data_IF_820608599119
#
_entry.id   IF_820608599119
#
_cell.length_a   1.000
_cell.length_b   1.000
_cell.length_c   1.000
_cell.angle_alpha   90.00
_cell.angle_beta   90.00
_cell.angle_gamma   90.00
#
_symmetry.space_group_name_H-M   'P 1'
#
loop_
_entity.id
_entity.type
_entity.pdbx_description
1 polymer ?
#
# COMPACT_ATOMS: atom_id res chain seq x y z
N UNK A 1 31.77 -40.88 -13.67
CA UNK A 1 30.47 -40.58 -13.29
C UNK A 1 29.97 -39.12 -13.44
N UNK A 2 29.05 -38.90 -14.28
CA UNK A 2 28.39 -38.12 -14.73
C UNK A 2 26.80 -37.52 -13.53
N UNK A 3 27.25 -36.53 -13.12
CA UNK A 3 26.55 -35.93 -12.03
C UNK A 3 24.59 -36.13 -13.03
N UNK A 4 23.96 -36.39 -12.37
CA UNK A 4 22.57 -36.03 -12.24
C UNK A 4 21.81 -35.00 -12.58
N UNK A 5 21.68 -34.21 -14.24
CA UNK A 5 21.13 -33.15 -14.47
C UNK A 5 19.32 -33.65 -13.96
N UNK A 6 19.11 -32.71 -12.93
CA UNK A 6 17.36 -32.86 -12.43
C UNK A 6 16.72 -32.99 -13.93
N UNK A 7 15.60 -32.86 -14.28
CA UNK A 7 14.43 -32.86 -15.17
C UNK A 7 14.38 -32.10 -15.94
N UNK A 8 14.65 -31.79 -16.81
CA UNK A 8 14.60 -30.42 -17.87
C UNK A 8 13.09 -30.80 -18.31
N UNK A 9 12.40 -29.54 -18.25
CA UNK A 9 11.14 -29.37 -19.03
C UNK A 9 10.68 -30.07 -20.09
N UNK A 10 9.57 -30.92 -20.30
CA UNK A 10 9.16 -31.18 -21.55
C UNK A 10 8.89 -30.48 -22.58
N UNK A 11 8.28 -29.36 -22.32
CA UNK A 11 7.33 -28.49 -23.13
C UNK A 11 8.08 -26.93 -24.09
N UNK A 12 9.40 -27.16 -23.48
CA UNK A 12 10.34 -25.63 -24.31
C UNK A 12 9.53 -24.71 -23.63
N UNK A 13 10.47 -23.01 -23.49
CA UNK A 13 10.15 -21.70 -23.96
C UNK A 13 9.64 -21.26 -22.49
N UNK A 14 10.98 -20.84 -21.52
CA UNK A 14 10.76 -19.86 -21.11
C UNK A 14 9.62 -19.12 -20.62
N UNK A 15 9.18 -18.67 -19.02
CA UNK A 15 8.35 -17.77 -19.14
C UNK A 15 8.59 -16.95 -19.50
N UNK A 16 7.67 -16.16 -20.39
CA UNK A 16 7.62 -14.62 -20.49
C UNK A 16 7.75 -13.93 -19.76
N UNK A 17 8.84 -13.13 -20.11
CA UNK A 17 9.36 -11.88 -19.31
C UNK A 17 7.84 -10.71 -18.66
N UNK A 18 8.12 -10.53 -17.41
CA UNK A 18 6.42 -10.42 -16.58
C UNK A 18 6.65 -8.59 -17.16
N UNK A 19 5.54 -8.66 -17.59
CA UNK A 19 5.27 -7.21 -18.21
C UNK A 19 4.18 -5.94 -17.16
N UNK A 20 4.73 -5.11 -16.66
CA UNK A 20 3.61 -4.11 -15.68
C UNK A 20 2.69 -3.59 -16.77
N UNK A 21 1.67 -4.48 -16.22
CA UNK A 21 0.31 -3.88 -17.15
C UNK A 21 -0.40 -2.91 -16.76
N UNK A 22 -0.17 -2.20 -15.82
CA UNK A 22 -0.42 -0.90 -14.80
C UNK A 22 0.05 0.01 -15.07
N UNK A 23 -0.71 0.70 -15.64
CA UNK A 23 0.31 2.36 -16.01
C UNK A 23 -0.21 3.62 -14.39
N UNK A 24 0.53 3.98 -13.85
CA UNK A 24 0.31 4.59 -12.79
C UNK A 24 0.17 5.67 -13.34
N UNK A 25 -0.40 6.93 -12.72
CA UNK A 25 -0.79 8.19 -13.39
C UNK A 25 -0.70 9.37 -12.45
N UNK A 26 -0.22 10.34 -12.18
CA UNK A 26 0.26 11.42 -11.53
C UNK A 26 -1.09 11.92 -10.78
N UNK A 27 -0.95 13.07 -9.76
CA UNK A 27 -2.12 13.05 -9.19
C UNK A 27 -2.43 14.56 -9.88
N UNK A 28 -1.58 15.49 -10.15
CA UNK A 28 -1.70 16.53 -11.32
C UNK A 28 -2.61 16.17 -12.71
N UNK A 29 -1.88 15.08 -13.38
CA UNK A 29 -2.68 14.12 -14.39
C UNK A 29 -3.83 13.90 -13.64
N UNK A 30 -4.63 13.58 -12.96
CA UNK A 30 -5.81 13.06 -12.45
C UNK A 30 -6.60 14.72 -12.24
N UNK A 31 -5.94 15.40 -11.89
CA UNK A 31 -6.60 16.35 -11.68
C UNK A 31 -7.43 17.28 -12.47
N UNK A 32 -6.15 17.22 -13.62
CA UNK A 32 -6.36 17.78 -15.17
C UNK A 32 -7.54 17.12 -15.81
N UNK A 33 -7.53 15.65 -15.92
CA UNK A 33 -8.59 14.89 -16.46
C UNK A 33 -10.11 14.59 -16.44
N UNK A 34 -9.86 15.22 -14.65
CA UNK A 34 -11.37 15.38 -13.78
C UNK A 34 -11.87 17.06 -14.50
N UNK A 35 -11.31 18.01 -13.98
CA UNK A 35 -10.94 19.49 -14.54
C UNK A 35 -11.41 19.33 -15.94
N UNK A 36 -10.78 19.01 -17.07
CA UNK A 36 -11.30 18.70 -18.54
C UNK A 36 -12.72 18.38 -18.37
N UNK A 37 -12.97 17.06 -18.00
CA UNK A 37 -14.55 16.68 -17.62
C UNK A 37 -15.29 17.58 -17.19
N UNK A 38 -15.44 18.27 -16.20
CA UNK A 38 -15.97 19.38 -16.05
C UNK A 38 -16.23 20.20 -16.80
N UNK A 39 -15.17 20.91 -17.77
CA UNK A 39 -15.06 21.80 -19.23
C UNK A 39 -15.60 21.06 -20.13
N UNK A 40 -16.09 19.91 -19.83
CA UNK A 40 -16.82 19.40 -21.03
C UNK A 40 -16.00 18.76 -22.26
N UNK A 41 -15.03 18.67 -22.05
CA UNK A 41 -14.16 17.62 -22.62
C UNK A 41 -14.29 16.21 -22.93
N UNK A 42 -14.59 15.64 -24.11
CA UNK A 42 -14.85 14.45 -24.15
C UNK A 42 -13.94 13.46 -23.83
N UNK A 43 -14.30 11.68 -23.42
CA UNK A 43 -13.60 11.32 -23.05
C UNK A 43 -13.00 10.87 -24.01
N UNK A 44 -12.75 10.67 -25.22
CA UNK A 44 -11.73 10.53 -26.14
C UNK A 44 -10.65 11.76 -26.51
N UNK A 45 -11.38 12.46 -26.07
CA UNK A 45 -9.86 14.15 -25.94
C UNK A 45 -8.81 14.03 -24.81
N UNK A 46 -9.55 13.83 -23.24
CA UNK A 46 -9.07 13.57 -22.45
C UNK A 46 -7.89 11.96 -22.39
N UNK A 47 -8.94 11.17 -23.50
CA UNK A 47 -8.16 9.76 -23.53
C UNK A 47 -6.42 10.05 -23.75
N UNK A 48 -6.55 10.73 -25.27
CA UNK A 48 -5.66 10.70 -26.25
C UNK A 48 -4.31 12.14 -25.67
N UNK A 49 -5.00 13.26 -25.20
CA UNK A 49 -4.40 14.16 -24.72
C UNK A 49 -3.50 14.91 -23.22
N UNK A 50 -4.37 13.67 -22.23
CA UNK A 50 -4.11 13.43 -20.85
C UNK A 50 -3.63 12.31 -20.55
N UNK A 51 -4.18 11.34 -20.97
CA UNK A 51 -3.99 10.25 -20.50
C UNK A 51 -3.10 8.95 -21.39
N UNK A 52 -2.72 9.56 -22.53
CA UNK A 52 -1.35 8.76 -23.07
C UNK A 52 -1.91 7.92 -24.30
N UNK A 53 -3.57 8.21 -24.93
CA UNK A 53 -4.27 7.05 -25.75
C UNK A 53 -5.22 6.40 -25.21
N UNK A 54 -5.76 6.41 -23.71
CA UNK A 54 -6.28 5.62 -23.39
C UNK A 54 -8.36 5.48 -24.20
N UNK A 55 -8.24 4.72 -24.50
CA UNK A 55 -9.87 4.41 -25.12
C UNK A 55 -10.71 5.15 -24.15
N UNK A 56 -11.76 5.37 -24.69
CA UNK A 56 -13.21 6.72 -23.95
C UNK A 56 -12.96 5.35 -22.63
N UNK A 57 -13.70 4.15 -22.74
CA UNK A 57 -14.11 3.46 -21.52
C UNK A 57 -13.30 3.04 -20.53
N UNK A 58 -12.21 3.25 -20.99
CA UNK A 58 -11.12 3.55 -19.59
C UNK A 58 -11.03 4.59 -19.23
N UNK A 59 -10.95 5.70 -19.57
CA UNK A 59 -11.48 7.04 -19.26
C UNK A 59 -12.42 7.61 -18.24
N UNK A 60 -13.33 6.64 -18.64
CA UNK A 60 -14.64 6.74 -17.68
C UNK A 60 -14.55 6.10 -16.59
N UNK A 61 -13.87 4.80 -16.43
CA UNK A 61 -13.62 4.03 -15.31
C UNK A 61 -12.92 4.90 -14.72
N UNK A 62 -11.56 5.50 -15.46
CA UNK A 62 -10.64 5.86 -14.33
C UNK A 62 -11.53 7.31 -13.65
N UNK A 63 -12.05 7.99 -14.27
CA UNK A 63 -12.93 9.43 -13.95
C UNK A 63 -13.57 9.67 -13.12
N UNK A 64 -14.67 7.79 -13.13
CA UNK A 64 -15.33 7.58 -11.87
C UNK A 64 -14.54 7.32 -10.46
N UNK A 65 -13.65 6.30 -11.05
CA UNK A 65 -12.77 5.56 -9.26
C UNK A 65 -11.75 6.91 -9.25
N UNK A 66 -11.43 8.11 -9.32
CA UNK A 66 -10.73 9.13 -9.27
C UNK A 66 -11.80 10.49 -8.24
N UNK A 67 -13.09 10.27 -9.35
CA UNK A 67 -13.75 11.25 -8.55
C UNK A 67 -13.96 10.77 -6.96
N UNK A 68 -14.37 9.58 -6.82
CA UNK A 68 -14.52 9.19 -5.60
C UNK A 68 -13.09 9.46 -4.41
N UNK A 69 -12.44 10.43 -4.67
CA UNK A 69 -11.25 10.19 -4.45
C UNK A 69 -10.52 12.01 -4.37
N UNK A 70 -11.48 12.61 -4.99
CA UNK A 70 -11.79 14.27 -5.44
C UNK A 70 -10.48 14.73 -4.29
N UNK A 71 -10.86 14.95 -2.81
CA UNK A 71 -10.54 15.39 -1.99
C UNK A 71 -8.70 15.21 -1.38
N UNK A 72 -8.50 13.56 -1.91
CA UNK A 72 -6.86 13.40 -1.30
C UNK A 72 -6.03 13.80 -2.73
N UNK A 73 -7.09 13.98 -4.41
CA UNK A 73 -5.99 14.06 -5.52
C UNK A 73 -6.29 16.15 -5.03
N UNK A 74 -6.60 16.11 -4.65
CA UNK A 74 -6.76 18.15 -4.21
C UNK A 74 -5.68 18.27 -3.52
N UNK A 75 -5.74 17.60 -2.48
CA UNK A 75 -4.92 17.80 -0.97
C UNK A 75 -3.30 17.33 -1.37
N UNK A 76 -3.16 16.31 -2.35
CA UNK A 76 -1.75 16.37 -3.36
C UNK A 76 -1.32 17.01 -4.05
N UNK A 77 -1.95 17.88 -4.94
CA UNK A 77 -2.17 18.89 -5.99
C UNK A 77 -1.38 20.21 -5.19
N UNK A 78 -1.97 20.66 -4.35
CA UNK A 78 -1.66 21.55 -3.83
C UNK A 78 0.29 21.58 -2.69
N UNK A 79 0.70 20.79 -3.38
CA UNK A 79 2.01 20.50 -2.71
C UNK A 79 3.00 20.16 -3.91
N UNK A 80 3.90 21.06 -4.40
CA UNK A 80 4.31 20.47 -5.86
C UNK A 80 5.44 19.45 -5.76
N UNK A 81 5.40 18.66 -4.69
CA UNK A 81 6.73 17.40 -3.94
C UNK A 81 5.45 16.40 -4.82
N UNK A 82 4.11 16.63 -4.04
CA UNK A 82 3.27 15.26 -4.15
C UNK A 82 2.56 15.31 -5.28
N UNK A 83 2.56 16.45 -5.78
CA UNK A 83 1.58 16.34 -7.27
C UNK A 83 1.90 15.28 -8.33
N UNK A 84 3.51 14.82 -8.78
CA UNK A 84 4.23 14.31 -9.26
C UNK A 84 4.04 12.90 -8.45
N UNK A 85 3.20 12.74 -7.61
CA UNK A 85 3.52 11.19 -6.88
C UNK A 85 2.17 10.16 -7.70
N UNK A 86 2.47 9.39 -8.10
CA UNK A 86 1.85 8.46 -8.58
C UNK A 86 0.80 7.60 -7.70
N UNK A 87 1.07 7.33 -6.54
CA UNK A 87 0.62 6.34 -5.38
C UNK A 87 0.62 7.21 -4.27
N UNK A 88 -0.45 7.70 -3.47
CA UNK A 88 -0.02 8.02 -1.83
C UNK A 88 -0.12 6.57 -1.20
N UNK A 89 0.56 6.53 -0.21
CA UNK A 89 0.43 5.72 0.73
C UNK A 89 0.52 6.38 2.32
N UNK A 90 -0.63 6.37 2.87
CA UNK A 90 -0.28 7.18 4.56
C UNK A 90 0.04 6.30 5.14
N UNK A 91 1.30 7.28 6.18
CA UNK A 91 2.12 6.67 7.12
C UNK A 91 0.91 6.15 8.20
N UNK A 92 1.71 5.05 8.13
CA UNK A 92 0.61 3.92 9.01
C UNK A 92 0.20 2.84 8.46
N UNK A 93 -0.71 2.98 7.21
CA UNK A 93 -1.33 1.60 6.80
C UNK A 93 -0.60 0.39 6.68
N UNK A 94 1.17 0.78 6.68
CA UNK A 94 1.93 -0.98 6.71
C UNK A 94 2.40 -1.05 8.29
N UNK A 95 2.07 -0.12 9.23
CA UNK A 95 2.49 -0.45 10.42
C UNK A 95 0.88 -0.38 11.44
N UNK A 96 0.54 -2.00 11.43
CA UNK A 96 -0.45 -2.36 12.48
C UNK A 96 -0.33 -2.51 13.76
N UNK A 97 1.02 -1.91 14.09
CA UNK A 97 1.79 -2.30 15.73
C UNK A 97 2.17 -0.49 15.15
N UNK A 98 2.59 0.00 16.63
CA UNK A 98 3.32 1.62 16.82
C UNK A 98 4.37 0.71 16.79
N UNK A 99 5.42 2.03 16.45
CA UNK A 99 6.89 1.95 16.70
C UNK A 99 7.11 0.69 17.73
N UNK A 100 7.29 0.98 19.28
CA UNK A 100 7.53 0.71 20.48
C UNK A 100 6.97 -1.44 20.35
N UNK A 101 5.88 -1.29 19.54
CA UNK A 101 5.38 -2.77 19.28
C UNK A 101 6.24 -3.59 18.48
N UNK A 102 6.53 -2.90 17.58
CA UNK A 102 7.91 -2.92 16.44
C UNK A 102 8.88 -3.72 17.17
N UNK A 103 9.53 -3.08 17.95
CA UNK A 103 10.72 -3.13 18.59
C UNK A 103 10.68 -4.30 19.55
N UNK A 104 9.35 -4.07 20.43
CA UNK A 104 9.20 -4.99 20.67
C UNK A 104 9.30 -6.53 20.10
N UNK A 105 8.53 -6.73 18.69
CA UNK A 105 8.61 -7.82 18.08
C UNK A 105 10.32 -8.45 17.82
N UNK A 106 10.85 -7.42 17.40
CA UNK A 106 12.70 -6.98 16.74
C UNK A 106 13.15 -7.78 17.71
N UNK A 107 13.00 -7.56 18.61
CA UNK A 107 13.96 -7.62 20.45
C UNK A 107 13.33 -9.52 20.38
N UNK A 108 12.57 -9.73 20.42
CA UNK A 108 12.26 -10.89 20.86
C UNK A 108 12.07 -11.76 19.71
N UNK A 109 12.59 -11.44 18.21
CA UNK A 109 13.35 -12.33 17.13
C UNK A 109 14.53 -12.35 17.38
N UNK A 110 15.10 -11.66 17.63
CA UNK A 110 16.84 -11.33 18.02
C UNK A 110 16.94 -12.13 19.10
N UNK A 111 16.26 -12.22 20.24
CA UNK A 111 16.95 -13.49 21.22
C UNK A 111 16.43 -15.00 20.61
N UNK A 112 15.52 -15.24 19.85
CA UNK A 112 15.30 -16.56 19.09
C UNK A 112 16.49 -17.02 18.28
N UNK A 113 16.80 -15.90 17.55
CA UNK A 113 17.74 -16.07 16.68
C UNK A 113 19.36 -16.04 17.45
N UNK A 114 19.60 -15.92 18.80
CA UNK A 114 20.91 -15.98 19.08
C UNK A 114 20.85 -16.85 19.80
N UNK A 115 19.56 -17.93 19.69
CA UNK A 115 19.52 -18.99 20.51
C UNK A 115 18.99 -20.07 19.56
N UNK A 116 19.62 -19.74 17.83
CA UNK A 116 19.61 -20.93 17.05
C UNK A 116 18.02 -20.88 16.86
N UNK A 117 16.91 -20.26 17.01
CA UNK A 117 15.68 -20.28 16.62
C UNK A 117 15.26 -20.13 15.72
N UNK A 118 15.07 -21.12 14.72
CA UNK A 118 13.84 -19.92 13.69
C UNK A 118 12.68 -20.07 13.77
N UNK A 119 12.21 -18.45 13.38
CA UNK A 119 10.89 -17.75 13.94
C UNK A 119 10.11 -17.62 12.25
N UNK A 120 8.71 -18.53 13.00
CA UNK A 120 8.61 -18.95 11.67
C UNK A 120 6.93 -17.61 11.76
N UNK A 121 6.89 -17.78 9.84
CA UNK A 121 5.23 -16.63 9.64
C UNK A 121 4.11 -17.13 10.79
N UNK A 122 3.83 -18.00 10.94
CA UNK A 122 3.08 -18.43 12.26
C UNK A 122 3.13 -18.13 13.69
N UNK A 123 4.59 -17.94 14.11
CA UNK A 123 4.97 -17.45 15.48
C UNK A 123 5.38 -15.95 15.34
N UNK A 124 5.34 -15.54 14.64
CA UNK A 124 5.53 -13.65 14.26
C UNK A 124 4.09 -13.07 14.18
N UNK A 125 3.12 -14.05 13.87
CA UNK A 125 1.35 -13.33 13.84
C UNK A 125 0.75 -13.53 15.08
N UNK A 126 1.36 -14.93 16.02
CA UNK A 126 0.99 -14.72 17.42
C UNK A 126 1.31 -14.14 18.57
N UNK A 127 2.43 -13.65 17.94
CA UNK A 127 3.63 -12.51 18.44
C UNK A 127 2.98 -11.61 18.58
N UNK A 128 2.77 -10.73 17.10
CA UNK A 128 2.27 -9.66 16.68
C UNK A 128 0.29 -9.35 17.92
N UNK A 129 -0.16 -10.49 17.39
CA UNK A 129 -1.70 -10.67 18.39
C UNK A 129 -1.25 -10.45 19.95
N UNK A 130 -0.64 -11.22 20.24
CA UNK A 130 -0.09 -10.96 21.72
C UNK A 130 0.15 -9.12 22.39
N UNK A 131 1.74 -8.52 21.45
CA UNK A 131 1.57 -7.58 21.80
C UNK A 131 0.58 -6.75 21.08
N UNK A 132 -0.53 -6.43 20.28
CA UNK A 132 -1.65 -5.97 20.25
C UNK A 132 -2.68 -6.00 21.52
N UNK A 133 -3.07 -6.95 21.35
CA UNK A 133 -3.88 -7.59 23.09
C UNK A 133 -3.73 -6.87 24.53
N UNK A 134 -2.11 -7.01 24.46
CA UNK A 134 -1.52 -6.02 25.60
C UNK A 134 -1.51 -4.54 25.82
N UNK A 135 -1.45 -4.41 24.57
CA UNK A 135 -1.38 -2.66 24.24
C UNK A 135 -2.80 -2.00 24.52
N UNK A 136 -3.77 -2.71 23.87
CA UNK A 136 -5.01 -2.50 23.72
C UNK A 136 -5.57 -2.51 25.82
N UNK A 137 -5.00 -3.72 26.08
CA UNK A 137 -5.51 -3.34 27.30
C UNK A 137 -5.06 -2.20 28.52
N UNK A 138 -3.60 -1.86 28.13
CA UNK A 138 -3.05 -0.97 28.43
C UNK A 138 -3.68 0.20 28.18
N UNK A 139 -4.45 0.71 26.98
CA UNK A 139 -5.30 1.96 26.70
C UNK A 139 -6.20 1.79 26.99
N UNK A 140 -6.96 0.93 27.33
CA UNK A 140 -8.25 0.72 28.33
C UNK A 140 -7.91 1.16 29.66
N UNK A 141 -6.70 0.75 30.43
CA UNK A 141 -6.57 0.92 31.83
C UNK A 141 -6.19 2.12 31.81
N UNK A 142 -5.38 2.78 31.36
CA UNK A 142 -5.15 4.58 31.04
C UNK A 142 -6.26 5.14 31.05
N UNK A 143 -6.75 5.09 30.21
CA UNK A 143 -8.49 5.70 30.24
C UNK A 143 -9.29 5.98 31.92
N UNK A 144 -9.33 4.64 32.09
CA UNK A 144 -9.54 4.40 33.61
C UNK A 144 -9.15 5.50 35.16
N UNK A 145 -7.68 5.25 35.04
CA UNK A 145 -6.91 6.04 35.63
C UNK A 145 -7.32 7.60 36.11
N UNK A 146 -7.81 8.06 34.46
CA UNK A 146 -8.00 9.32 34.96
C UNK A 146 -9.49 9.64 35.03
N UNK A 147 -10.44 9.25 35.54
CA UNK A 147 -12.06 9.32 35.93
C UNK A 147 -12.03 9.41 37.36
N UNK A 148 -11.18 8.91 38.12
CA UNK A 148 -11.33 8.90 39.73
C UNK A 148 -10.48 9.39 40.21
N UNK A 149 -10.33 11.02 40.41
CA UNK A 149 -9.93 12.15 41.54
C UNK A 149 -10.74 12.84 41.17
N UNK A 150 -12.17 13.44 41.87
CA UNK A 150 -12.32 14.67 42.47
C UNK A 150 -13.31 14.42 43.23
N UNK A 151 -13.23 14.40 44.66
CA UNK A 151 -13.35 14.20 46.11
C UNK A 151 -14.32 15.47 46.04
#
# INVERSE_FOLDING_TARGET
MPYRNGRSNIKGTTASRKSFKRMPYAYDEKKRALEAHSDGWTLADIGTKILGGKPARAVSQLLFKWRKKVELIDKMVKNVRTQKFERFRERAIALALSQNAETAIVDWINSLRSDGIPVSSTMLRLKALEIFKTRQALKFTAIRKHGGMQA
#
